data_IF_962069373107
#
_entry.id   IF_962069373107
#
_cell.length_a   1.000
_cell.length_b   1.000
_cell.length_c   1.000
_cell.angle_alpha   90.00
_cell.angle_beta   90.00
_cell.angle_gamma   90.00
#
_symmetry.space_group_name_H-M   'P 1'
#
loop_
_entity.id
_entity.type
_entity.pdbx_description
1 polymer ?
#
# COMPACT_ATOMS: atom_id res chain seq x y z
N UNK A 1 -17.56 6.30 -3.27
CA UNK A 1 -16.98 6.68 -1.80
C UNK A 1 -15.82 6.87 -2.42
N UNK A 2 -14.48 7.26 -1.28
CA UNK A 2 -13.21 7.33 -1.22
C UNK A 2 -12.78 6.32 -0.28
N UNK A 3 -13.66 6.18 1.15
CA UNK A 3 -13.00 4.92 1.95
C UNK A 3 -14.26 4.22 3.05
N UNK A 4 -13.27 3.10 3.67
CA UNK A 4 -14.61 2.72 4.26
C UNK A 4 -14.21 3.49 5.78
N UNK A 5 -14.58 4.37 6.69
CA UNK A 5 -14.06 5.12 7.85
C UNK A 5 -14.55 4.24 8.68
N UNK A 6 -13.72 4.33 9.53
CA UNK A 6 -13.99 3.71 11.50
C UNK A 6 -13.56 4.11 12.19
N UNK A 7 -13.72 3.78 13.40
CA UNK A 7 -13.04 4.21 14.71
C UNK A 7 -11.48 3.49 14.68
N UNK A 8 -10.91 3.93 15.23
CA UNK A 8 -9.51 3.53 15.62
C UNK A 8 -9.65 2.23 16.59
N UNK A 9 -10.28 2.21 17.44
CA UNK A 9 -10.72 1.10 18.27
C UNK A 9 -11.15 -0.24 17.95
N UNK A 10 -12.02 0.29 17.14
CA UNK A 10 -12.48 -0.98 15.68
C UNK A 10 -11.41 -1.57 14.93
N UNK A 11 -10.83 -0.64 14.01
CA UNK A 11 -9.32 -0.89 13.42
C UNK A 11 -8.66 -1.60 14.06
N UNK A 12 -8.25 -1.35 15.27
CA UNK A 12 -6.75 -2.09 15.90
C UNK A 12 -7.16 -3.91 16.07
N UNK A 13 -8.92 -3.61 16.74
CA UNK A 13 -9.91 -4.59 17.20
C UNK A 13 -9.56 -6.13 15.51
N UNK A 14 -9.98 -5.29 14.41
CA UNK A 14 -9.83 -6.38 12.95
C UNK A 14 -8.65 -6.39 12.48
N UNK A 15 -7.55 -5.60 12.89
CA UNK A 15 -6.13 -5.77 12.85
C UNK A 15 -5.89 -7.40 13.78
N UNK A 16 -6.13 -6.71 14.99
CA UNK A 16 -5.41 -7.95 15.98
C UNK A 16 -6.73 -9.30 15.37
N UNK A 17 -7.95 -9.76 14.57
CA UNK A 17 -8.29 -10.75 14.20
C UNK A 17 -7.46 -11.08 12.98
N UNK A 18 -6.78 -10.30 12.44
CA UNK A 18 -6.17 -10.52 10.64
C UNK A 18 -7.33 -10.62 9.91
N UNK A 19 -7.75 -9.60 9.91
CA UNK A 19 -9.31 -9.21 8.88
C UNK A 19 -8.43 -8.70 7.84
N UNK A 20 -7.03 -7.95 8.09
CA UNK A 20 -6.47 -6.92 7.19
C UNK A 20 -5.39 -7.42 6.27
N UNK A 21 -5.71 -7.28 5.07
CA UNK A 21 -4.49 -7.89 4.09
C UNK A 21 -2.94 -7.09 4.30
N UNK A 22 -3.13 -5.84 4.51
CA UNK A 22 -2.29 -5.26 4.95
C UNK A 22 -2.87 -3.83 5.61
N UNK A 23 -2.11 -3.30 6.22
CA UNK A 23 -2.49 -1.64 7.17
C UNK A 23 -1.04 -0.95 7.48
N UNK A 24 -1.27 0.29 7.17
CA UNK A 24 -0.37 1.42 8.16
C UNK A 24 -0.75 2.60 8.87
N UNK A 25 0.36 2.79 9.80
CA UNK A 25 -0.31 4.01 10.70
C UNK A 25 0.46 5.31 9.50
N UNK A 26 -0.54 6.08 9.26
CA UNK A 26 -0.39 7.23 8.50
C UNK A 26 -0.89 8.99 9.50
N UNK A 27 0.41 9.37 9.97
CA UNK A 27 -0.38 11.04 10.74
C UNK A 27 -1.30 10.50 11.96
N UNK A 28 -0.99 9.48 12.61
CA UNK A 28 -1.99 8.96 13.70
C UNK A 28 -3.35 8.25 13.16
N UNK A 29 -3.28 8.34 12.25
CA UNK A 29 -4.60 7.55 11.44
C UNK A 29 -3.69 6.24 10.78
N UNK A 30 -4.68 5.02 11.00
CA UNK A 30 -4.68 4.02 10.26
C UNK A 30 -5.68 3.30 8.95
N UNK A 31 -4.64 2.98 8.01
CA UNK A 31 -5.33 2.49 6.14
C UNK A 31 -4.95 1.24 6.52
N UNK A 32 -5.95 1.01 5.67
CA UNK A 32 -5.66 -1.05 5.60
C UNK A 32 -6.21 -1.09 4.80
N UNK A 33 -6.48 -2.22 3.67
CA UNK A 33 -7.10 -2.85 2.28
C UNK A 33 -7.38 -4.52 3.25
N UNK A 34 -8.94 -4.56 3.34
CA UNK A 34 -9.45 -5.64 4.32
C UNK A 34 -9.37 -7.05 3.04
N UNK A 35 -9.37 -7.76 3.65
CA UNK A 35 -9.75 -9.24 2.75
C UNK A 35 -11.26 -9.44 1.95
N UNK A 36 -11.82 -8.91 2.96
CA UNK A 36 -13.51 -8.95 2.86
C UNK A 36 -13.82 -7.88 1.23
N UNK A 37 -13.04 -6.68 1.49
CA UNK A 37 -12.68 -5.92 -0.12
C UNK A 37 -12.23 -6.09 -1.13
N UNK A 38 -10.89 -7.63 -0.65
CA UNK A 38 -10.41 -7.84 -2.33
C UNK A 38 -11.18 -8.66 -2.34
N UNK A 39 -12.19 -10.02 -1.29
CA UNK A 39 -12.61 -10.78 -2.18
C UNK A 39 -14.15 -10.17 -2.38
N UNK A 40 -14.63 -9.22 -1.99
CA UNK A 40 -15.99 -8.33 -2.50
C UNK A 40 -15.80 -8.19 -4.32
N UNK A 41 -14.44 -7.62 -4.77
CA UNK A 41 -13.89 -7.63 -6.02
C UNK A 41 -14.01 -8.97 -6.74
N UNK A 42 -13.50 -9.78 -6.16
CA UNK A 42 -12.89 -10.95 -7.30
C UNK A 42 -13.99 -11.89 -7.23
N UNK A 43 -14.87 -11.58 -6.31
CA UNK A 43 -15.80 -12.82 -6.04
C UNK A 43 -17.37 -12.08 -6.12
N UNK A 44 -17.47 -10.19 -6.23
CA UNK A 44 -19.06 -10.37 -6.48
C UNK A 44 -19.83 -10.71 -7.85
N UNK A 45 -20.94 -10.56 -7.98
CA UNK A 45 -22.34 -10.69 -9.09
C UNK A 45 -21.29 -11.07 -10.69
N UNK A 46 -20.32 -10.31 -10.82
CA UNK A 46 -19.43 -10.01 -11.51
C UNK A 46 -18.21 -9.86 -11.44
N UNK A 47 -17.53 -11.14 -11.03
CA UNK A 47 -15.87 -11.21 -11.05
C UNK A 47 -15.19 -10.25 -11.78
N UNK A 48 -14.51 -9.04 -11.00
CA UNK A 48 -12.98 -8.55 -11.29
C UNK A 48 -11.79 -8.69 -10.96
N UNK A 49 -10.93 -8.29 -12.11
CA UNK A 49 -9.61 -7.89 -11.85
C UNK A 49 -9.19 -7.19 -10.24
N UNK A 50 -9.34 -7.37 -9.51
CA UNK A 50 -8.38 -6.58 -8.56
C UNK A 50 -7.18 -6.34 -8.22
N UNK A 51 -6.83 -4.76 -8.71
CA UNK A 51 -6.05 -4.33 -8.44
C UNK A 51 -5.57 -3.02 -7.41
N UNK A 52 -4.59 -4.19 -7.32
CA UNK A 52 -3.70 -3.67 -5.70
C UNK A 52 -2.91 -2.34 -5.47
N UNK A 53 -2.94 -1.26 -5.42
CA UNK A 53 -2.03 0.01 -5.72
C UNK A 53 -1.13 0.15 -3.91
N UNK A 54 -0.04 -0.40 -3.95
CA UNK A 54 0.15 -1.10 -2.72
C UNK A 54 1.72 -0.46 -2.72
N UNK A 55 2.51 -0.56 -2.12
CA UNK A 55 4.38 -0.05 -1.96
C UNK A 55 4.84 -1.75 -2.16
N UNK A 56 5.70 -2.00 -1.56
CA UNK A 56 6.65 -3.27 -1.70
C UNK A 56 6.55 -3.71 -0.29
N UNK A 57 6.27 -2.99 0.80
CA UNK A 57 5.64 -3.80 2.03
C UNK A 57 4.49 -4.10 2.02
N UNK A 58 3.76 -3.49 1.30
CA UNK A 58 2.27 -4.19 1.40
C UNK A 58 2.33 -5.46 -0.10
N UNK A 59 2.96 -5.63 -0.87
CA UNK A 59 3.02 -6.51 -1.94
C UNK A 59 3.91 -7.70 -1.20
N UNK A 60 4.59 -7.54 -0.15
CA UNK A 60 5.56 -8.61 0.59
C UNK A 60 4.15 -9.60 1.38
N UNK A 61 3.10 -8.67 2.47
CA UNK A 61 2.12 -9.01 3.06
C UNK A 61 1.10 -9.95 2.19
N UNK A 62 0.44 -9.38 0.89
CA UNK A 62 0.09 -10.07 -0.01
C UNK A 62 0.89 -11.14 -0.57
N UNK A 63 2.22 -11.45 -0.49
CA UNK A 63 2.97 -12.90 -0.82
C UNK A 63 2.63 -13.62 0.08
N UNK A 64 2.99 -13.06 1.23
CA UNK A 64 2.98 -13.98 2.48
C UNK A 64 1.09 -14.58 3.16
N UNK A 65 0.03 -13.64 2.84
CA UNK A 65 -1.15 -14.02 2.22
C UNK A 65 -1.30 -15.39 1.60
N UNK A 66 -0.70 -15.58 0.72
CA UNK A 66 -1.03 -16.72 -0.64
C UNK A 66 -2.07 -16.14 -1.18
N UNK A 67 -2.53 -14.99 -1.46
CA UNK A 67 -3.57 -15.28 -2.56
C UNK A 67 -2.99 -15.24 -3.67
N UNK A 68 -3.79 -15.64 -4.91
CA UNK A 68 -3.47 -15.84 -6.26
C UNK A 68 -2.97 -14.19 -6.55
N UNK A 69 -2.40 -13.93 -7.02
CA UNK A 69 -2.21 -12.25 -7.39
C UNK A 69 -1.16 -12.42 -8.53
N UNK A 70 -1.28 -11.48 -8.95
CA UNK A 70 0.37 -11.05 -10.04
C UNK A 70 0.52 -10.14 -9.41
N UNK A 71 1.95 -9.49 -9.73
CA UNK A 71 3.16 -9.04 -8.90
C UNK A 71 3.46 -7.89 -10.13
N UNK A 72 3.25 -6.49 -10.41
CA UNK A 72 3.92 -5.72 -11.02
C UNK A 72 4.89 -4.39 -10.20
N UNK A 73 5.66 -4.83 -10.16
CA UNK A 73 6.61 -3.53 -9.67
C UNK A 73 7.41 -2.23 -10.70
N UNK A 74 7.01 -1.01 -10.29
CA UNK A 74 7.31 -0.16 -11.33
C UNK A 74 8.22 0.74 -10.86
N UNK A 75 9.86 0.22 -11.39
CA UNK A 75 10.95 0.76 -11.44
C UNK A 75 10.90 2.11 -12.18
N UNK A 76 11.32 3.30 -11.10
CA UNK A 76 11.76 4.55 -12.56
C UNK A 76 12.91 4.20 -13.46
N UNK A 77 13.14 4.77 -13.72
CA UNK A 77 14.20 4.44 -14.77
C UNK A 77 15.08 4.83 -14.52
N UNK A 78 15.93 5.79 -13.35
CA UNK A 78 16.60 5.59 -12.70
C UNK A 78 16.32 6.28 -11.21
N UNK A 79 17.74 6.70 -10.57
CA UNK A 79 17.56 7.10 -9.07
C UNK A 79 17.20 8.93 -9.33
N UNK A 80 18.18 8.90 -10.28
CA UNK A 80 17.93 10.73 -10.26
C UNK A 80 16.47 11.17 -11.17
N UNK A 81 16.03 10.11 -11.88
CA UNK A 81 14.49 10.39 -12.16
C UNK A 81 13.84 10.41 -11.23
N UNK A 82 13.85 9.80 -10.32
CA UNK A 82 12.87 9.35 -9.56
C UNK A 82 13.14 10.69 -7.86
N UNK A 83 14.08 11.33 -7.72
CA UNK A 83 14.49 12.28 -7.24
C UNK A 83 14.63 13.38 -7.78
N UNK A 84 13.95 13.55 -8.74
CA UNK A 84 13.75 14.88 -9.91
C UNK A 84 12.56 14.91 -9.38
N UNK A 85 11.58 13.68 -9.68
CA UNK A 85 10.32 13.84 -9.52
C UNK A 85 9.56 14.22 -8.09
N UNK A 86 10.26 13.25 -6.88
CA UNK A 86 9.79 13.53 -5.94
C UNK A 86 10.13 15.49 -5.05
N UNK A 87 10.97 15.87 -5.61
CA UNK A 87 11.53 17.10 -5.44
C UNK A 87 10.36 18.14 -6.52
N UNK A 88 10.13 17.80 -7.65
CA UNK A 88 9.75 18.49 -8.80
C UNK A 88 7.61 18.55 -8.29
N UNK A 89 7.78 17.75 -7.33
CA UNK A 89 6.21 18.02 -6.78
C UNK A 89 5.85 18.73 -5.48
N UNK A 90 7.14 19.14 -4.88
CA UNK A 90 6.82 20.54 -4.19
C UNK A 90 5.94 20.23 -2.72
N UNK A 91 5.32 18.99 -2.85
CA UNK A 91 4.71 18.72 -1.79
C UNK A 91 5.27 17.95 -0.61
N UNK A 92 6.08 17.44 -0.09
CA UNK A 92 7.23 17.09 0.51
C UNK A 92 8.52 17.62 0.65
N UNK A 93 8.44 17.85 2.34
CA UNK A 93 9.80 18.38 3.30
C UNK A 93 10.95 18.22 2.69
N UNK A 94 12.31 18.49 2.80
CA UNK A 94 13.68 17.98 2.40
C UNK A 94 14.05 16.18 3.05
N UNK A 95 13.38 16.27 4.26
CA UNK A 95 13.74 15.18 4.88
C UNK A 95 12.69 14.15 4.84
N UNK A 96 11.57 14.15 3.93
CA UNK A 96 10.63 13.05 3.44
C UNK A 96 11.21 12.86 2.18
N UNK A 97 11.62 13.70 1.27
CA UNK A 97 12.08 13.15 -0.06
C UNK A 97 13.42 12.23 0.58
N UNK A 98 14.78 13.01 1.23
CA UNK A 98 15.99 11.62 1.63
C UNK A 98 15.43 10.37 1.94
N UNK A 99 14.35 10.46 2.65
CA UNK A 99 13.86 9.09 3.28
C UNK A 99 13.51 8.49 1.91
N UNK A 100 12.34 8.85 1.64
CA UNK A 100 12.04 8.40 -0.08
C UNK A 100 13.10 7.61 -0.67
N UNK A 101 13.89 8.35 -1.38
CA UNK A 101 15.32 7.84 -1.95
C UNK A 101 16.10 6.83 -1.62
N UNK A 102 15.95 6.56 0.21
CA UNK A 102 16.59 6.11 0.82
C UNK A 102 16.00 4.75 0.85
N UNK A 103 14.38 4.68 1.04
CA UNK A 103 14.00 3.55 0.69
C UNK A 103 13.14 2.83 -0.60
N UNK A 104 13.28 3.76 -1.59
CA UNK A 104 13.25 3.31 -2.90
C UNK A 104 14.57 2.48 -3.35
N UNK A 105 15.87 2.88 -2.45
CA UNK A 105 17.19 1.89 -2.96
C UNK A 105 17.54 0.53 -2.27
N UNK A 106 16.59 0.45 -0.80
CA UNK A 106 16.41 -0.52 -0.41
C UNK A 106 15.51 -1.56 -1.23
N UNK A 107 14.65 -0.77 -1.75
CA UNK A 107 13.21 -1.73 -2.41
C UNK A 107 13.88 -2.44 -4.23
N UNK A 108 15.02 -1.76 -4.62
CA UNK A 108 14.84 -2.04 -6.19
C UNK A 108 16.18 -3.29 -5.65
N UNK A 109 16.66 -3.67 -4.55
CA UNK A 109 17.50 -4.78 -4.04
C UNK A 109 16.97 -6.19 -3.96
#
# INVERSE_FOLDING_TARGET
VHYNFTTIEDMERRIAKGEFLEYARVHGKIYGTSFAAVRAVAEGGEPKCCVLDIDVQGADLVRKAKLPAGFVFIAPPSMEELERRLRGRGTESESDVEKRIANARGEMD
#
